data_IF_253287088043
#
_entry.id   IF_253287088043
#
_cell.length_a   1.000
_cell.length_b   1.000
_cell.length_c   1.000
_cell.angle_alpha   90.00
_cell.angle_beta   90.00
_cell.angle_gamma   90.00
#
_symmetry.space_group_name_H-M   'P 1'
#
loop_
_entity.id
_entity.type
_entity.pdbx_description
1 polymer ?
#
# COMPACT_ATOMS: atom_id res chain seq x y z
N UNK A 1 20.22 -8.36 10.74
CA UNK A 1 20.25 -8.03 9.78
C UNK A 1 21.48 -7.26 9.67
N UNK A 2 22.53 -7.66 8.56
CA UNK A 2 23.47 -6.66 8.06
C UNK A 2 22.82 -5.68 7.70
N UNK A 3 23.76 -4.31 8.04
CA UNK A 3 23.58 -3.19 8.03
C UNK A 3 22.11 -2.54 8.93
N UNK A 4 21.14 -3.08 9.58
CA UNK A 4 20.30 -2.99 10.48
C UNK A 4 21.17 -2.19 11.75
N UNK A 5 20.62 -1.30 12.24
CA UNK A 5 20.65 -0.38 13.19
C UNK A 5 20.40 -0.84 14.61
N UNK A 6 20.89 -0.96 15.44
CA UNK A 6 20.51 -1.76 16.76
C UNK A 6 19.59 -1.03 17.83
N UNK A 7 19.00 0.53 17.19
CA UNK A 7 17.70 0.79 17.79
C UNK A 7 16.69 1.15 17.15
N UNK A 8 16.78 0.76 15.71
CA UNK A 8 15.65 1.14 14.57
C UNK A 8 15.43 2.17 14.20
N UNK A 9 14.50 2.51 12.87
CA UNK A 9 14.59 4.11 12.24
C UNK A 9 12.89 4.16 12.34
N UNK A 10 11.87 3.28 12.78
CA UNK A 10 10.64 3.44 12.91
C UNK A 10 10.58 3.69 14.30
N UNK A 11 9.65 4.88 14.14
CA UNK A 11 8.60 5.44 15.34
C UNK A 11 7.70 4.81 15.35
N UNK A 12 6.80 4.14 16.08
CA UNK A 12 5.35 4.28 16.46
C UNK A 12 4.06 5.06 16.79
N UNK A 13 3.70 5.74 16.17
CA UNK A 13 2.47 6.73 16.81
C UNK A 13 1.64 6.05 18.17
N UNK A 14 1.97 7.04 19.06
CA UNK A 14 1.07 6.05 20.59
C UNK A 14 -0.24 6.39 20.19
N UNK A 15 -0.51 5.03 20.91
CA UNK A 15 -2.00 4.95 21.01
C UNK A 15 -2.50 5.54 20.99
N UNK A 16 -3.85 6.34 20.93
CA UNK A 16 -4.87 7.77 20.88
C UNK A 16 -6.10 7.19 21.07
N UNK A 17 -6.91 8.05 21.84
CA UNK A 17 -8.52 8.16 22.28
C UNK A 17 -8.81 9.36 21.61
N UNK A 18 -9.49 8.42 20.28
CA UNK A 18 -9.62 9.34 19.26
C UNK A 18 -11.69 10.24 19.56
N UNK A 19 -12.02 9.49 21.00
CA UNK A 19 -13.66 9.91 21.43
C UNK A 19 -13.08 11.24 21.79
N UNK A 20 -11.57 12.16 21.89
CA UNK A 20 -11.29 13.34 22.30
C UNK A 20 -11.71 14.38 20.78
N UNK A 21 -12.07 13.86 19.85
CA UNK A 21 -12.02 14.53 18.54
C UNK A 21 -13.35 14.95 18.43
N UNK A 22 -14.51 14.27 19.24
CA UNK A 22 -16.03 14.59 19.18
C UNK A 22 -16.36 14.66 17.46
N UNK A 23 -17.12 15.70 17.57
CA UNK A 23 -17.72 15.70 16.11
C UNK A 23 -16.78 15.71 14.86
N UNK A 24 -15.46 15.87 15.12
CA UNK A 24 -14.60 15.63 14.08
C UNK A 24 -13.95 14.40 13.66
N UNK A 25 -14.73 13.38 14.80
CA UNK A 25 -14.72 11.79 14.29
C UNK A 25 -15.34 11.34 12.97
N UNK A 26 -15.70 12.26 12.08
CA UNK A 26 -16.54 12.32 10.56
C UNK A 26 -15.41 12.31 9.65
N UNK A 27 -14.43 13.22 10.00
CA UNK A 27 -13.12 12.99 9.27
C UNK A 27 -12.09 11.82 9.22
N UNK A 28 -12.48 10.96 9.93
CA UNK A 28 -11.80 9.91 10.03
C UNK A 28 -12.54 8.37 9.58
N UNK A 29 -11.82 7.83 9.18
CA UNK A 29 -12.28 6.23 8.43
C UNK A 29 -13.31 5.58 9.76
N UNK A 30 -14.08 4.97 9.23
CA UNK A 30 -14.83 4.29 10.29
C UNK A 30 -14.35 3.20 11.06
N UNK A 31 -14.48 3.18 12.00
CA UNK A 31 -13.06 1.64 13.18
C UNK A 31 -13.59 0.45 12.04
N UNK A 32 -12.02 0.16 12.35
CA UNK A 32 -11.58 -1.10 10.85
C UNK A 32 -12.21 -2.38 12.34
N UNK A 33 -12.16 -3.50 12.15
CA UNK A 33 -12.41 -4.61 12.95
C UNK A 33 -10.92 -5.31 13.18
N UNK A 34 -10.06 -4.42 12.76
CA UNK A 34 -8.64 -4.43 12.81
C UNK A 34 -8.16 -4.47 14.63
N UNK A 35 -7.72 -5.21 14.98
CA UNK A 35 -7.56 -5.02 17.14
C UNK A 35 -5.94 -3.66 16.56
N UNK A 36 -6.34 -3.21 17.92
CA UNK A 36 -5.57 -2.10 18.08
C UNK A 36 -3.85 -2.48 18.39
N UNK A 37 -3.39 -2.26 17.58
CA UNK A 37 -1.57 -2.65 17.45
C UNK A 37 -0.72 -1.56 18.20
N UNK A 38 -0.37 -1.44 19.55
CA UNK A 38 0.47 -0.82 19.60
C UNK A 38 1.34 -0.24 19.32
N UNK A 39 2.17 -1.18 18.47
CA UNK A 39 3.65 -0.85 18.01
C UNK A 39 3.67 -1.83 16.73
N UNK A 40 4.55 -1.57 15.83
CA UNK A 40 4.62 -2.59 14.49
C UNK A 40 5.37 -3.93 15.03
N UNK A 41 6.21 -3.97 15.85
CA UNK A 41 6.49 -5.42 16.65
C UNK A 41 5.43 -5.86 17.16
N UNK A 42 4.88 -5.79 17.27
CA UNK A 42 3.13 -6.27 17.62
C UNK A 42 2.48 -7.13 16.33
N UNK A 43 2.52 -6.01 15.60
CA UNK A 43 2.29 -6.91 14.60
C UNK A 43 2.19 -8.07 13.86
N UNK A 44 3.55 -8.17 14.18
CA UNK A 44 4.12 -9.31 14.21
C UNK A 44 3.63 -10.68 14.85
N UNK A 45 3.14 -10.58 16.21
CA UNK A 45 2.82 -11.20 16.96
C UNK A 45 1.09 -11.73 16.48
N UNK A 46 0.68 -10.63 15.96
CA UNK A 46 -0.91 -11.02 15.32
C UNK A 46 -0.95 -11.58 14.40
N UNK A 47 0.50 -12.14 13.37
CA UNK A 47 0.40 -12.90 12.28
C UNK A 47 0.67 -14.12 12.43
N UNK A 48 0.87 -14.67 14.28
CA UNK A 48 1.12 -16.07 14.94
C UNK A 48 -0.12 -16.90 14.82
N UNK A 49 0.33 -18.18 14.83
CA UNK A 49 -1.36 -18.93 15.65
C UNK A 49 -1.28 -18.95 16.98
N UNK A 50 -2.61 -18.76 17.25
CA UNK A 50 -3.58 -19.22 16.70
C UNK A 50 -4.26 -17.72 16.77
N UNK A 51 -4.46 -17.58 15.62
CA UNK A 51 -5.58 -16.38 15.02
C UNK A 51 -6.81 -16.68 14.91
N UNK A 52 -6.92 -17.89 15.29
CA UNK A 52 -8.48 -18.92 14.86
C UNK A 52 -8.90 -18.82 16.16
N UNK A 53 -8.24 -18.13 17.17
CA UNK A 53 -8.99 -18.54 18.74
C UNK A 53 -9.35 -17.07 19.49
N UNK A 54 -9.12 -16.20 18.73
CA UNK A 54 -9.41 -14.88 19.55
C UNK A 54 -8.23 -14.82 20.62
N UNK A 55 -7.21 -15.50 20.65
CA UNK A 55 -6.22 -14.97 21.66
C UNK A 55 -4.92 -14.05 21.34
N UNK A 56 -5.24 -13.40 20.18
CA UNK A 56 -4.04 -12.90 19.67
C UNK A 56 -3.50 -11.37 20.29
N UNK A 57 -4.26 -11.31 21.14
CA UNK A 57 -4.44 -9.98 21.71
C UNK A 57 -3.83 -10.40 23.52
N UNK A 58 -2.10 -10.74 23.13
CA UNK A 58 -1.32 -11.22 23.74
C UNK A 58 -0.84 -10.02 24.64
N UNK A 59 -1.83 -9.83 25.59
CA UNK A 59 -0.98 -8.98 26.94
C UNK A 59 -0.62 -7.86 26.20
N UNK A 60 -1.02 -7.05 25.20
CA UNK A 60 -0.77 -5.74 24.87
C UNK A 60 -1.99 -4.62 26.00
N UNK A 61 -1.37 -4.58 26.72
CA UNK A 61 -2.68 -3.42 27.91
C UNK A 61 -2.86 -2.39 27.19
N UNK A 62 -4.22 -2.47 26.04
CA UNK A 62 -4.21 -0.80 26.41
C UNK A 62 -4.53 -0.58 27.51
N UNK A 63 -4.56 0.78 27.80
CA UNK A 63 -5.26 1.74 28.55
C UNK A 63 -6.75 1.64 28.63
N UNK A 64 -6.98 1.25 29.93
CA UNK A 64 -8.46 0.48 30.19
C UNK A 64 -9.62 1.54 30.09
N UNK A 65 -8.97 2.65 30.40
CA UNK A 65 -9.96 4.25 29.61
C UNK A 65 -10.16 4.31 28.53
N UNK A 66 -10.08 3.95 27.63
CA UNK A 66 -9.90 4.65 26.36
C UNK A 66 -11.08 4.10 25.83
N UNK A 67 -11.92 4.95 25.02
CA UNK A 67 -13.58 4.66 24.38
C UNK A 67 -13.22 4.51 22.91
N UNK A 68 -12.22 4.76 21.91
CA UNK A 68 -12.42 4.94 20.67
C UNK A 68 -10.31 4.79 20.70
N UNK A 69 -10.10 3.85 20.94
CA UNK A 69 -8.33 3.29 20.68
C UNK A 69 -7.89 3.44 19.23
N UNK A 70 -6.86 4.04 18.44
CA UNK A 70 -6.52 4.32 17.68
C UNK A 70 -4.74 3.67 17.86
N UNK A 71 -4.39 3.49 17.06
CA UNK A 71 -3.24 2.77 16.87
C UNK A 71 -2.73 2.97 15.53
N UNK A 72 -1.11 2.94 15.05
CA UNK A 72 -0.53 3.18 13.79
C UNK A 72 -0.52 4.41 12.91
N UNK A 73 -0.80 4.41 11.66
CA UNK A 73 -1.19 5.23 11.05
C UNK A 73 -2.42 6.12 11.50
N UNK A 74 -3.50 5.12 11.81
CA UNK A 74 -5.25 5.87 12.05
C UNK A 74 -4.58 7.04 13.44
N UNK A 75 -3.86 7.00 14.52
CA UNK A 75 -3.51 7.40 15.58
C UNK A 75 -2.69 8.21 14.87
N UNK A 76 -1.84 8.56 14.11
CA UNK A 76 -0.70 9.42 13.97
C UNK A 76 -2.05 10.64 13.05
N UNK A 77 -3.05 10.15 12.51
CA UNK A 77 -3.88 11.04 11.50
C UNK A 77 -5.06 11.81 12.51
N UNK A 78 -5.64 11.03 13.71
CA UNK A 78 -6.34 11.71 14.65
C UNK A 78 -5.26 12.56 15.29
N UNK A 79 -4.18 12.61 15.96
CA UNK A 79 -3.27 13.12 16.75
C UNK A 79 -2.88 14.34 15.96
N UNK A 80 -2.80 14.59 14.40
CA UNK A 80 -2.62 15.44 13.76
C UNK A 80 -4.16 16.04 13.48
N UNK A 81 -4.96 15.50 13.38
CA UNK A 81 -6.59 16.21 13.31
C UNK A 81 -6.70 16.75 14.61
N UNK A 82 -6.40 15.98 15.68
CA UNK A 82 -6.51 17.17 16.96
C UNK A 82 -5.80 18.45 16.86
N UNK A 83 -4.51 18.44 16.49
CA UNK A 83 -3.62 19.51 16.50
C UNK A 83 -4.71 20.23 15.85
N UNK A 84 -4.95 20.45 14.74
CA UNK A 84 -5.47 20.92 13.95
C UNK A 84 -7.11 21.64 14.56
N UNK A 85 -7.69 20.94 14.86
CA UNK A 85 -8.53 21.46 15.84
C UNK A 85 -8.65 22.26 16.93
N UNK A 86 -7.45 22.13 17.94
CA UNK A 86 -7.25 23.08 19.02
C UNK A 86 -6.74 24.19 18.61
N UNK A 87 -6.08 24.52 17.25
CA UNK A 87 -5.37 26.08 16.50
C UNK A 87 -6.92 26.47 15.39
N UNK A 88 -7.72 27.35 15.94
CA UNK A 88 -8.26 28.32 15.21
C UNK A 88 -8.32 28.50 14.21
N UNK A 89 -7.20 28.25 13.04
CA UNK A 89 -6.93 29.33 12.10
C UNK A 89 -6.59 28.16 11.06
N UNK A 90 -6.93 26.96 11.74
CA UNK A 90 -7.43 25.83 10.02
C UNK A 90 -8.86 25.77 9.59
N UNK A 91 -9.37 26.11 8.53
CA UNK A 91 -10.44 25.29 7.95
C UNK A 91 -10.02 24.57 7.09
N UNK A 92 -11.18 23.62 7.54
CA UNK A 92 -10.68 22.01 6.65
C UNK A 92 -12.29 21.77 5.85
N UNK A 93 -12.11 21.76 4.62
CA UNK A 93 -13.29 21.39 3.82
C UNK A 93 -13.20 20.10 3.51
N UNK A 94 -14.02 19.69 3.51
CA UNK A 94 -14.27 18.23 2.65
C UNK A 94 -15.25 17.98 1.68
N UNK A 95 -15.03 16.83 0.34
CA UNK A 95 -16.11 16.68 -0.86
C UNK A 95 -15.86 17.80 -1.28
N UNK A 96 -14.25 18.52 -1.23
CA UNK A 96 -14.14 19.74 -2.71
C UNK A 96 -13.01 18.82 -2.97
N UNK A 97 -12.92 19.39 -4.48
CA UNK A 97 -11.91 18.67 -5.72
C UNK A 97 -11.48 20.22 -6.29
N UNK A 98 -10.95 19.79 -6.07
CA UNK A 98 -9.23 20.48 -7.15
C UNK A 98 -9.40 20.08 -8.49
N UNK A 99 -9.79 21.68 -9.51
CA UNK A 99 -10.01 21.63 -10.58
C UNK A 99 -9.04 22.39 -11.15
N UNK A 100 -8.31 23.51 -10.61
CA UNK A 100 -7.58 24.34 -11.36
C UNK A 100 -6.84 24.70 -10.47
N UNK A 101 -5.24 25.40 -10.99
CA UNK A 101 -4.65 26.05 -10.15
C UNK A 101 -4.64 27.82 -10.60
N UNK A 102 -4.65 28.78 -10.31
CA UNK A 102 -5.19 30.30 -10.28
C UNK A 102 -3.54 30.63 -10.13
N UNK A 103 -3.26 31.25 -11.62
CA UNK A 103 -1.89 32.14 -11.99
C UNK A 103 -2.10 33.41 -12.10
N UNK A 104 -0.97 34.21 -11.37
CA UNK A 104 -1.13 35.68 -12.02
C UNK A 104 -0.72 35.98 -13.39
N UNK A 105 -1.28 37.06 -14.12
CA UNK A 105 -0.83 37.56 -15.37
C UNK A 105 0.10 38.06 -15.58
N UNK A 106 0.45 38.39 -14.61
CA UNK A 106 1.58 39.44 -14.47
C UNK A 106 3.03 38.71 -14.20
N UNK A 107 3.62 37.82 -13.56
CA UNK A 107 4.43 36.84 -13.49
C UNK A 107 4.37 35.10 -13.17
N UNK A 108 3.25 34.96 -13.96
CA UNK A 108 2.78 33.44 -13.34
C UNK A 108 2.66 32.36 -12.28
N UNK A 109 2.98 33.37 -11.21
CA UNK A 109 2.81 32.99 -9.99
C UNK A 109 1.56 32.10 -9.44
N UNK A 110 1.48 31.00 -8.71
CA UNK A 110 0.05 30.71 -8.18
C UNK A 110 -0.37 31.66 -7.34
N UNK A 111 -1.65 32.00 -7.56
CA UNK A 111 -2.22 32.92 -6.31
C UNK A 111 -3.39 31.92 -5.66
N UNK A 112 -3.82 30.80 -6.09
CA UNK A 112 -4.18 30.28 -6.03
C UNK A 112 -5.56 28.72 -6.54
N UNK A 113 -6.56 28.53 -5.98
CA UNK A 113 -7.11 27.38 -6.65
C UNK A 113 -8.42 27.30 -6.79
N UNK A 114 -8.97 27.05 -7.80
CA UNK A 114 -10.61 26.69 -8.19
C UNK A 114 -10.92 25.67 -7.83
N UNK A 115 -12.02 25.14 -6.74
CA UNK A 115 -12.74 24.02 -6.20
C UNK A 115 -13.85 23.72 -6.45
N UNK A 116 -14.04 22.47 -6.61
CA UNK A 116 -15.70 22.09 -6.52
C UNK A 116 -16.03 21.94 -5.50
N UNK A 117 -17.30 22.20 -4.51
CA UNK A 117 -17.31 21.46 -3.29
C UNK A 117 -18.76 21.16 -3.45
N UNK A 118 -18.75 20.09 -2.98
CA UNK A 118 -20.45 19.06 -2.61
C UNK A 118 -20.90 18.70 -3.95
N UNK A 119 -22.09 18.47 -4.36
CA UNK A 119 -22.57 18.35 -5.75
C UNK A 119 -23.50 19.45 -6.17
N UNK A 120 -22.76 20.46 -5.72
CA UNK A 120 -23.17 21.91 -6.65
C UNK A 120 -22.37 21.98 -8.06
N UNK A 121 -22.82 22.56 -9.34
CA UNK A 121 -21.92 22.39 -10.00
C UNK A 121 -21.13 23.81 -10.02
N UNK A 122 -21.76 24.60 -9.30
CA UNK A 122 -20.70 25.51 -8.75
C UNK A 122 -19.16 25.64 -8.12
N UNK A 123 -18.02 26.25 -8.93
CA UNK A 123 -16.66 26.35 -8.33
C UNK A 123 -16.18 27.69 -7.11
N UNK A 124 -15.76 27.59 -6.55
CA UNK A 124 -15.45 28.37 -5.85
C UNK A 124 -13.81 28.68 -5.91
N UNK A 125 -13.31 29.84 -6.14
CA UNK A 125 -11.86 30.41 -6.34
C UNK A 125 -11.52 30.71 -5.24
N UNK A 126 -10.76 30.06 -4.38
CA UNK A 126 -9.63 30.55 -3.24
C UNK A 126 -8.41 31.16 -3.59
N UNK A 127 -8.43 32.38 -3.06
CA UNK A 127 -7.08 33.27 -3.14
C UNK A 127 -6.18 32.47 -2.15
N UNK A 128 -4.88 32.56 -2.48
CA UNK A 128 -3.90 32.38 -1.66
C UNK A 128 -2.74 33.19 -2.08
N UNK A 129 -2.97 33.85 -0.76
CA UNK A 129 -1.46 34.94 -0.57
C UNK A 129 -0.24 35.01 -0.51
N UNK A 130 0.08 33.48 -0.13
CA UNK A 130 1.46 32.75 0.47
C UNK A 130 1.81 32.32 -0.51
N UNK A 131 1.04 31.26 -0.59
CA UNK A 131 1.39 30.14 -1.70
C UNK A 131 0.17 28.56 -1.84
N UNK A 132 0.47 27.95 -2.41
CA UNK A 132 -0.69 26.44 -2.75
C UNK A 132 0.33 25.46 -2.06
N UNK A 133 -0.27 24.28 -1.54
CA UNK A 133 0.72 23.29 -1.39
C UNK A 133 0.00 22.36 -1.23
N UNK A 134 0.26 21.38 -2.95
CA UNK A 134 -0.42 20.09 -3.34
C UNK A 134 -0.02 18.68 -2.48
N UNK A 135 -1.05 18.39 -1.85
CA UNK A 135 -0.46 17.22 -0.84
C UNK A 135 -1.68 15.83 -1.40
N UNK A 136 -2.64 16.26 -2.55
CA UNK A 136 -3.50 15.39 -3.10
C UNK A 136 -3.02 13.85 -3.58
N UNK A 137 -2.50 13.42 -3.09
CA UNK A 137 -2.05 12.09 -3.81
C UNK A 137 -1.34 11.75 -4.93
N UNK A 138 -1.14 10.62 -5.16
CA UNK A 138 -1.08 10.59 -6.44
C UNK A 138 -1.96 10.02 -7.68
N UNK A 139 -1.71 8.74 -8.66
CA UNK A 139 -2.76 8.86 -9.46
C UNK A 139 -3.24 7.44 -9.76
N UNK A 140 -2.80 6.36 -8.05
CA UNK A 140 -3.59 5.04 -8.53
C UNK A 140 -4.65 4.53 -8.45
N UNK A 141 -6.10 6.01 -8.03
CA UNK A 141 -6.85 5.41 -8.23
C UNK A 141 -7.78 5.60 -9.72
N UNK A 142 -6.95 6.34 -11.04
CA UNK A 142 -6.81 6.75 -12.31
C UNK A 142 -6.70 5.39 -13.35
N UNK A 143 -7.17 5.21 -13.68
CA UNK A 143 -6.72 3.54 -14.55
C UNK A 143 -6.06 4.05 -16.01
N UNK A 144 -6.35 5.53 -16.29
CA UNK A 144 -6.43 6.12 -17.70
C UNK A 144 -4.63 6.37 -17.73
N UNK A 145 -4.10 6.76 -16.43
CA UNK A 145 -2.97 7.00 -16.00
C UNK A 145 -2.33 6.29 -15.82
N UNK A 146 -2.87 5.06 -14.82
CA UNK A 146 -1.95 3.54 -14.57
C UNK A 146 -1.64 3.19 -15.84
N UNK A 147 -3.00 2.93 -17.03
CA UNK A 147 -2.28 2.55 -18.29
C UNK A 147 -1.22 3.18 -19.20
N UNK A 148 -1.49 4.40 -18.95
CA UNK A 148 -0.35 5.31 -19.53
C UNK A 148 1.11 5.24 -19.28
N UNK A 149 1.39 5.52 -17.90
CA UNK A 149 2.11 5.29 -17.29
C UNK A 149 3.13 4.09 -16.48
N UNK A 150 2.04 3.12 -15.59
CA UNK A 150 2.32 1.82 -15.01
C UNK A 150 2.66 0.70 -16.17
N UNK A 151 1.39 0.78 -17.40
CA UNK A 151 0.95 -0.32 -18.11
C UNK A 151 1.70 -0.39 -19.50
N UNK A 152 3.09 -0.01 -19.30
CA UNK A 152 4.30 0.24 -20.57
C UNK A 152 4.56 -1.51 -20.87
N UNK A 153 3.95 -1.62 -21.86
CA UNK A 153 4.45 -2.86 -23.06
C UNK A 153 5.67 -2.74 -23.60
N UNK A 154 7.00 -3.39 -23.64
CA UNK A 154 8.01 -3.01 -24.47
C UNK A 154 7.02 -2.75 -25.50
N UNK A 155 8.17 -1.89 -26.44
CA UNK A 155 7.77 -0.89 -27.86
C UNK A 155 7.48 -2.35 -29.21
N UNK A 156 6.49 -1.99 -29.27
CA UNK A 156 5.71 -2.94 -30.36
C UNK A 156 4.49 -4.61 -29.63
N UNK A 157 4.43 -4.63 -28.80
CA UNK A 157 3.46 -5.76 -28.05
C UNK A 157 1.72 -4.73 -27.94
N UNK A 158 1.40 -5.78 -28.07
CA UNK A 158 -0.22 -5.27 -28.19
C UNK A 158 -0.55 -5.22 -26.62
N UNK A 159 -0.62 -4.31 -26.12
CA UNK A 159 -0.68 -3.85 -24.76
C UNK A 159 -1.67 -4.58 -23.98
N UNK A 160 -1.14 -5.10 -23.29
CA UNK A 160 -1.66 -6.35 -22.34
C UNK A 160 -2.98 -5.54 -21.18
N UNK A 161 -3.70 -5.65 -21.33
CA UNK A 161 -4.97 -5.29 -20.55
C UNK A 161 -4.88 -5.15 -18.98
N UNK A 162 -3.70 -6.02 -18.54
CA UNK A 162 -4.14 -6.61 -16.99
C UNK A 162 -2.90 -6.67 -16.21
N UNK A 163 -1.55 -5.71 -16.59
CA UNK A 163 -0.84 -5.62 -15.75
C UNK A 163 -1.33 -4.98 -14.29
N UNK A 164 -2.26 -4.01 -14.46
CA UNK A 164 -2.09 -3.00 -13.45
C UNK A 164 -3.64 -2.79 -13.28
N UNK A 165 -4.57 -2.67 -11.79
CA UNK A 165 -5.80 -2.04 -11.90
C UNK A 165 -6.23 -1.18 -10.54
N UNK A 166 -6.83 -0.54 -10.81
CA UNK A 166 -7.01 0.72 -9.52
C UNK A 166 -7.23 -0.59 -8.25
N UNK A 167 -8.72 -1.44 -8.95
CA UNK A 167 -8.89 -2.41 -7.80
C UNK A 167 -8.10 -3.47 -6.91
N UNK A 168 -6.95 -2.75 -7.55
CA UNK A 168 -5.45 -3.60 -6.85
C UNK A 168 -4.98 -3.11 -5.82
N UNK A 169 -5.02 -1.59 -5.80
CA UNK A 169 -4.54 -0.89 -5.17
C UNK A 169 -5.31 -0.59 -3.50
N UNK A 170 -4.65 -0.03 -2.62
CA UNK A 170 -5.06 0.29 -1.40
C UNK A 170 -5.01 1.75 -1.19
N UNK A 171 -4.70 2.49 -2.13
CA UNK A 171 -4.72 3.92 -2.28
C UNK A 171 -5.67 4.76 -2.02
N UNK A 172 -5.96 5.44 -1.36
CA UNK A 172 -7.70 7.00 -1.02
C UNK A 172 -7.91 6.62 -2.41
N UNK A 173 -9.15 6.47 -2.20
CA UNK A 173 -10.28 6.82 -3.70
C UNK A 173 -10.15 8.01 -4.31
N UNK A 174 -9.32 9.25 -3.73
CA UNK A 174 -9.02 10.35 -4.17
C UNK A 174 -7.73 10.75 -4.87
N UNK A 175 -6.86 9.55 -4.85
CA UNK A 175 -5.97 9.78 -5.35
C UNK A 175 -5.66 9.23 -7.08
N UNK A 176 -6.82 10.00 -7.76
CA UNK A 176 -7.06 10.65 -9.16
C UNK A 176 -5.88 11.52 -9.89
N UNK A 177 -4.57 11.55 -9.48
CA UNK A 177 -3.76 12.24 -9.88
C UNK A 177 -3.66 13.95 -10.47
N UNK A 178 -5.00 14.20 -9.58
CA UNK A 178 -5.30 16.00 -9.38
C UNK A 178 -4.10 16.54 -9.64
N UNK A 179 -2.44 16.39 -8.86
CA UNK A 179 -1.55 17.26 -8.63
C UNK A 179 -1.01 17.59 -9.93
N UNK A 180 -0.80 16.19 -10.19
CA UNK A 180 0.35 16.04 -11.30
C UNK A 180 -0.57 16.65 -12.57
N UNK A 181 -1.55 16.05 -12.80
CA UNK A 181 -2.62 17.46 -13.94
C UNK A 181 -2.60 18.56 -13.76
N UNK A 182 -2.90 19.30 -12.91
CA UNK A 182 -3.22 20.68 -12.40
C UNK A 182 -1.75 21.40 -12.51
N UNK A 183 -0.73 20.45 -12.09
CA UNK A 183 0.77 21.04 -12.49
C UNK A 183 1.51 21.23 -13.69
N UNK A 184 1.29 19.94 -14.47
CA UNK A 184 1.70 19.83 -15.96
C UNK A 184 0.86 20.93 -16.59
N UNK A 185 -0.36 21.46 -16.41
CA UNK A 185 -0.93 22.28 -16.86
C UNK A 185 0.05 23.50 -17.34
N UNK A 186 0.66 23.86 -16.19
CA UNK A 186 1.08 25.11 -15.75
C UNK A 186 2.59 24.74 -15.74
N UNK A 187 3.03 23.47 -16.88
CA UNK A 187 4.43 23.30 -17.23
C UNK A 187 5.22 22.86 -16.13
N UNK A 188 4.57 21.96 -15.25
CA UNK A 188 5.59 21.30 -14.65
C UNK A 188 6.19 20.22 -14.89
N UNK A 189 7.39 19.60 -14.28
CA UNK A 189 7.78 18.34 -14.68
C UNK A 189 7.81 17.28 -13.68
N UNK A 190 8.02 16.11 -13.91
CA UNK A 190 7.49 15.16 -12.94
C UNK A 190 8.26 13.99 -13.61
N UNK A 191 8.86 13.06 -12.59
CA UNK A 191 9.54 11.65 -12.74
C UNK A 191 9.68 10.61 -11.79
N UNK A 192 10.13 9.59 -12.21
CA UNK A 192 8.91 8.51 -11.51
C UNK A 192 8.05 7.72 -12.04
N UNK A 193 7.33 8.17 -12.90
CA UNK A 193 5.48 7.98 -13.38
C UNK A 193 5.10 6.47 -13.25
N UNK A 194 6.75 5.77 -13.85
CA UNK A 194 6.30 4.21 -13.81
C UNK A 194 6.72 3.53 -12.76
N UNK A 195 6.75 4.15 -11.91
CA UNK A 195 6.81 3.37 -10.31
C UNK A 195 5.84 3.56 -9.43
N UNK A 196 5.49 2.59 -8.42
CA UNK A 196 4.19 2.33 -7.19
C UNK A 196 5.09 2.55 -6.10
N UNK A 197 4.43 2.07 -4.94
CA UNK A 197 4.68 1.49 -3.67
C UNK A 197 4.01 0.34 -3.52
N UNK A 198 4.72 -0.75 -4.18
CA UNK A 198 4.34 -2.20 -4.46
C UNK A 198 3.88 -2.78 -3.02
N UNK A 199 2.89 -3.21 -3.44
CA UNK A 199 2.59 -4.25 -1.86
C UNK A 199 1.69 -5.29 -2.83
N UNK A 200 1.85 -6.99 -2.72
CA UNK A 200 1.14 -7.75 -2.88
C UNK A 200 -0.16 -7.62 -2.33
N UNK A 201 -1.71 -7.45 -3.30
CA UNK A 201 -3.17 -7.66 -2.77
C UNK A 201 -3.84 -8.71 -2.79
N UNK A 202 -5.00 -9.00 -2.06
CA UNK A 202 -6.07 -9.77 -2.51
C UNK A 202 -7.08 -9.37 -2.58
N UNK A 203 -8.34 -9.95 -2.97
CA UNK A 203 -10.02 -9.95 -2.73
C UNK A 203 -9.97 -10.49 -1.29
N UNK A 204 -10.02 -9.68 -0.11
CA UNK A 204 -10.81 -10.54 0.94
C UNK A 204 -11.74 -11.33 0.89
N UNK A 205 -11.63 -12.81 1.09
CA UNK A 205 -13.11 -13.59 0.93
C UNK A 205 -13.41 -13.55 1.83
N UNK A 206 -13.73 -12.84 2.88
CA UNK A 206 -14.39 -12.75 3.76
C UNK A 206 -15.20 -11.79 3.89
N UNK A 207 -14.31 -9.99 2.86
CA UNK A 207 -15.26 -9.29 2.93
C UNK A 207 -15.66 -8.64 1.42
N UNK A 208 -14.85 -9.26 0.33
CA UNK A 208 -15.28 -8.95 -0.76
C UNK A 208 -14.26 -7.55 -1.31
N UNK A 209 -13.47 -6.82 -0.25
CA UNK A 209 -12.99 -5.82 -0.45
C UNK A 209 -11.40 -6.29 -0.90
N UNK A 210 -10.37 -5.17 -1.24
CA UNK A 210 -9.22 -4.88 -1.51
C UNK A 210 -8.19 -4.98 -0.45
N UNK A 211 -7.10 -6.34 -0.08
CA UNK A 211 -6.94 -5.91 1.51
C UNK A 211 -4.70 -6.27 0.97
N UNK A 212 -4.38 -6.22 1.95
CA UNK A 212 -2.82 -6.57 1.59
C UNK A 212 -2.73 -8.17 1.96
N UNK A 213 -1.83 -8.43 1.20
CA UNK A 213 -1.48 -10.06 1.19
C UNK A 213 -0.32 -10.09 1.69
N UNK A 214 0.49 -9.31 2.05
CA UNK A 214 2.20 -9.67 2.72
C UNK A 214 2.42 -10.40 3.24
N UNK A 215 1.35 -10.51 4.54
CA UNK A 215 1.86 -11.58 5.68
C UNK A 215 1.33 -12.96 5.40
N UNK A 216 -0.03 -12.78 4.25
CA UNK A 216 -0.61 -14.23 3.77
C UNK A 216 0.48 -15.14 3.48
N UNK A 217 0.99 -14.15 1.97
CA UNK A 217 2.52 -14.92 1.32
C UNK A 217 3.35 -15.10 1.63
N UNK A 218 3.77 -14.66 3.11
CA UNK A 218 5.11 -15.13 3.60
C UNK A 218 4.84 -15.90 4.74
N UNK A 219 3.48 -16.43 5.13
CA UNK A 219 3.58 -17.99 5.74
C UNK A 219 3.99 -19.38 5.45
N UNK A 220 4.59 -20.06 6.02
CA UNK A 220 5.05 -21.62 5.35
C UNK A 220 3.44 -22.20 5.37
N UNK A 221 3.58 -23.27 4.95
CA UNK A 221 2.35 -24.24 4.38
C UNK A 221 1.86 -23.69 2.89
N UNK A 222 2.41 -22.59 2.46
CA UNK A 222 2.25 -22.17 1.10
C UNK A 222 3.24 -21.72 -0.32
N UNK A 223 3.02 -21.55 -0.92
CA UNK A 223 3.69 -20.55 -1.87
C UNK A 223 2.87 -19.78 -3.24
N UNK A 224 3.54 -18.88 -3.87
CA UNK A 224 2.46 -17.97 -5.01
C UNK A 224 3.30 -18.75 -6.49
N UNK A 225 2.17 -19.14 -7.39
CA UNK A 225 2.24 -19.30 -8.61
C UNK A 225 1.78 -18.30 -9.53
N UNK A 226 2.17 -18.69 -10.66
CA UNK A 226 1.75 -17.70 -12.17
C UNK A 226 0.96 -18.64 -12.72
N UNK A 227 0.24 -18.44 -13.59
CA UNK A 227 -0.85 -19.19 -14.27
C UNK A 227 -0.42 -20.61 -15.22
N UNK A 228 1.14 -20.55 -15.52
CA UNK A 228 1.29 -21.94 -15.72
C UNK A 228 1.83 -23.06 -14.01
N UNK A 229 1.47 -22.70 -13.14
CA UNK A 229 1.96 -23.45 -11.92
C UNK A 229 3.30 -23.73 -11.85
N UNK A 230 3.90 -22.38 -11.96
CA UNK A 230 5.26 -22.37 -11.41
C UNK A 230 5.79 -21.37 -10.42
N UNK A 231 6.56 -21.80 -8.95
CA UNK A 231 7.20 -20.45 -8.49
C UNK A 231 8.00 -19.51 -9.29
N UNK A 232 8.24 -18.25 -8.93
CA UNK A 232 9.21 -17.56 -9.76
C UNK A 232 9.70 -16.18 -8.86
N UNK A 233 9.43 -16.24 -7.68
CA UNK A 233 10.23 -15.42 -6.59
C UNK A 233 9.90 -15.73 -4.85
N UNK A 234 10.64 -15.38 -3.89
CA UNK A 234 10.80 -15.51 -2.65
C UNK A 234 9.44 -15.00 -1.89
N UNK A 235 8.70 -15.67 -1.75
CA UNK A 235 6.91 -14.97 -1.03
C UNK A 235 7.33 -14.36 0.22
N UNK A 236 8.46 -14.46 1.11
CA UNK A 236 9.18 -14.07 2.16
C UNK A 236 9.81 -12.54 2.14
N UNK A 237 10.63 -12.34 0.51
CA UNK A 237 10.60 -11.38 0.63
C UNK A 237 10.34 -9.81 0.47
N UNK A 238 11.00 -8.07 0.81
CA UNK A 238 10.55 -7.36 1.22
C UNK A 238 9.30 -6.94 -0.37
N UNK A 239 8.09 -6.73 0.70
CA UNK A 239 6.77 -6.59 -0.38
C UNK A 239 6.92 -5.83 -1.35
N UNK A 240 7.56 -4.68 -1.35
CA UNK A 240 8.51 -4.08 -2.98
C UNK A 240 8.50 -4.47 -4.12
N UNK A 241 9.55 -5.50 -2.93
CA UNK A 241 9.97 -6.90 -4.14
C UNK A 241 9.51 -7.44 -5.02
N UNK A 242 8.68 -8.27 -3.61
CA UNK A 242 7.29 -9.37 -4.31
C UNK A 242 6.90 -8.75 -5.47
N UNK A 243 6.17 -7.43 -5.43
CA UNK A 243 5.46 -6.54 -6.57
C UNK A 243 6.43 -6.44 -7.34
N UNK A 244 7.36 -5.98 -7.43
CA UNK A 244 8.67 -5.73 -8.52
C UNK A 244 8.40 -7.49 -9.51
N UNK A 245 9.00 -8.55 -8.91
CA UNK A 245 8.94 -9.65 -9.39
C UNK A 245 7.61 -10.04 -9.91
N UNK A 246 6.42 -10.04 -9.54
CA UNK A 246 5.04 -9.73 -9.60
C UNK A 246 4.97 -9.08 -11.17
N UNK A 247 5.04 -8.29 -11.51
CA UNK A 247 5.50 -7.42 -13.28
C UNK A 247 6.54 -7.97 -13.66
N UNK A 248 7.58 -8.41 -13.41
CA UNK A 248 8.06 -9.03 -14.09
C UNK A 248 7.95 -10.11 -14.76
N UNK A 249 7.35 -11.41 -13.72
CA UNK A 249 6.84 -12.36 -14.55
C UNK A 249 5.63 -11.91 -15.29
N UNK A 250 4.93 -11.53 -14.80
CA UNK A 250 3.73 -10.65 -15.93
C UNK A 250 4.30 -10.32 -17.31
N UNK A 251 5.01 -9.45 -17.54
CA UNK A 251 5.71 -9.27 -18.90
C UNK A 251 6.01 -9.97 -19.50
N UNK A 252 6.89 -11.33 -18.97
CA UNK A 252 7.50 -12.17 -19.61
C UNK A 252 6.42 -13.45 -19.88
N UNK A 253 4.98 -13.45 -19.04
CA UNK A 253 3.90 -14.36 -19.37
C UNK A 253 2.61 -13.61 -20.62
N UNK A 254 2.94 -12.43 -21.10
CA UNK A 254 2.17 -11.60 -22.28
C UNK A 254 1.67 -10.31 -21.46
N UNK A 255 2.19 -10.37 -20.15
CA UNK A 255 1.53 -9.20 -19.68
C UNK A 255 0.10 -9.55 -18.55
N UNK A 256 -0.17 -11.02 -18.48
CA UNK A 256 -1.25 -11.01 -17.66
C UNK A 256 -0.57 -11.34 -16.15
N UNK A 257 -1.11 -10.60 -15.33
CA UNK A 257 -1.07 -10.41 -14.00
C UNK A 257 -1.77 -12.03 -13.14
N UNK A 258 -2.00 -13.39 -13.96
CA UNK A 258 -2.27 -14.53 -12.76
C UNK A 258 -1.57 -15.33 -11.61
N UNK A 259 -1.85 -14.77 -10.66
CA UNK A 259 -0.95 -15.47 -9.50
C UNK A 259 -2.11 -15.50 -8.47
N UNK A 260 -1.25 -16.88 -7.81
CA UNK A 260 -2.41 -17.97 -6.61
C UNK A 260 -1.38 -18.28 -5.83
N UNK A 261 -1.85 -17.74 -4.44
CA UNK A 261 -1.59 -18.36 -3.45
C UNK A 261 -2.04 -20.07 -3.25
N UNK A 262 -0.82 -20.76 -3.48
CA UNK A 262 -1.39 -22.03 -2.80
C UNK A 262 -1.16 -22.90 -1.94
N UNK A 263 -2.10 -23.23 -0.96
CA UNK A 263 -1.84 -23.43 0.27
C UNK A 263 -3.00 -24.86 0.62
N UNK A 264 -2.38 -24.95 2.17
CA UNK A 264 -3.39 -26.36 2.63
C UNK A 264 -4.03 -26.45 3.87
N UNK A 265 -4.31 -27.62 4.46
CA UNK A 265 -5.36 -27.51 5.59
C UNK A 265 -4.31 -27.34 6.81
N UNK A 266 -3.49 -27.91 7.18
CA UNK A 266 -2.41 -26.82 7.83
C UNK A 266 -2.43 -25.30 7.69
N UNK A 267 -2.28 -24.67 6.98
CA UNK A 267 -2.15 -23.31 6.74
C UNK A 267 -3.21 -22.44 6.97
N UNK A 268 -4.42 -23.08 7.00
CA UNK A 268 -5.72 -22.60 7.04
C UNK A 268 -6.06 -22.85 8.96
N UNK A 269 -5.41 -23.97 9.42
CA UNK A 269 -5.59 -24.44 11.29
C UNK A 269 -4.31 -23.35 11.68
N UNK A 270 -3.32 -22.69 11.13
CA UNK A 270 -2.72 -21.95 11.79
C UNK A 270 -2.84 -20.35 11.43
N UNK A 271 -3.59 -19.70 10.17
CA UNK A 271 -3.06 -18.46 9.53
C UNK A 271 -4.27 -18.13 9.36
N UNK A 272 -5.03 -16.58 9.90
CA UNK A 272 -6.17 -16.12 9.48
C UNK A 272 -5.52 -15.63 7.58
N UNK A 273 -6.88 -16.01 6.84
CA UNK A 273 -6.96 -15.61 5.60
C UNK A 273 -7.68 -14.37 5.03
N UNK A 274 -7.77 -13.24 5.01
CA UNK A 274 -8.45 -11.94 5.01
C UNK A 274 -9.53 -12.54 6.49
N UNK A 275 -11.11 -12.13 6.47
CA UNK A 275 -12.19 -12.05 6.85
C UNK A 275 -12.49 -13.30 7.20
N UNK A 276 -11.98 -14.61 6.56
CA UNK A 276 -12.63 -15.84 6.89
C UNK A 276 -12.77 -15.67 8.51
N UNK A 277 -13.64 -16.53 9.24
CA UNK A 277 -13.63 -16.73 10.80
C UNK A 277 -14.19 -18.32 10.97
N UNK A 278 -14.81 -18.69 10.47
CA UNK A 278 -15.68 -20.23 10.33
C UNK A 278 -15.93 -20.56 9.22
N UNK A 279 -16.05 -21.92 8.89
CA UNK A 279 -16.32 -22.98 8.38
C UNK A 279 -17.22 -22.56 7.23
N UNK A 280 -18.42 -21.78 7.70
CA UNK A 280 -19.41 -21.31 7.02
C UNK A 280 -19.27 -20.17 6.11
N UNK A 281 -17.81 -19.23 6.62
CA UNK A 281 -17.54 -18.14 5.77
C UNK A 281 -16.32 -18.92 4.45
N UNK A 282 -15.44 -19.85 4.95
CA UNK A 282 -15.18 -20.36 3.91
C UNK A 282 -16.00 -21.11 2.81
N UNK A 283 -17.30 -21.72 3.15
CA UNK A 283 -18.02 -22.17 2.19
C UNK A 283 -18.85 -20.99 1.46
N UNK A 284 -18.65 -20.00 2.04
CA UNK A 284 -19.43 -18.78 1.47
C UNK A 284 -18.68 -18.29 0.02
N UNK A 285 -17.01 -18.06 0.32
CA UNK A 285 -16.17 -17.26 -0.32
C UNK A 285 -16.08 -18.58 -1.38
N UNK A 286 -15.91 -19.77 -1.20
CA UNK A 286 -15.98 -20.60 -2.15
C UNK A 286 -16.97 -20.33 -2.97
N UNK A 287 -18.26 -20.59 -2.87
CA UNK A 287 -18.94 -20.20 -3.74
C UNK A 287 -19.47 -18.81 -4.54
N UNK A 288 -18.31 -17.87 -3.75
CA UNK A 288 -18.44 -16.50 -4.41
C UNK A 288 -17.33 -16.91 -5.68
N UNK A 289 -16.84 -17.36 -5.89
CA UNK A 289 -15.70 -18.11 -6.52
C UNK A 289 -14.16 -16.92 -5.88
N UNK A 290 -13.94 -16.05 -4.70
CA UNK A 290 -13.09 -15.02 -4.08
C UNK A 290 -11.90 -16.68 -3.00
N UNK A 291 -12.03 -17.48 -2.97
CA UNK A 291 -11.23 -18.80 -2.87
C UNK A 291 -11.25 -20.06 -3.17
N UNK A 292 -10.93 -20.94 -3.67
CA UNK A 292 -10.71 -22.37 -4.59
C UNK A 292 -10.42 -23.57 -3.17
N UNK A 293 -11.27 -24.32 -3.50
CA UNK A 293 -10.87 -25.58 -2.86
C UNK A 293 -11.05 -26.91 -3.46
N UNK A 294 -10.22 -27.45 -2.99
CA UNK A 294 -10.05 -29.03 -3.71
C UNK A 294 -9.61 -29.85 -2.52
N UNK A 295 -10.00 -31.34 -2.38
CA UNK A 295 -9.18 -32.60 -1.85
C UNK A 295 -7.86 -32.76 -2.55
N UNK A 296 -7.80 -32.96 -3.64
CA UNK A 296 -6.41 -32.76 -4.63
C UNK A 296 -5.68 -31.82 -5.18
N UNK A 297 -4.56 -31.37 -5.46
CA UNK A 297 -4.11 -30.54 -6.27
C UNK A 297 -4.22 -30.57 -7.51
N UNK A 298 -4.25 -31.79 -8.11
CA UNK A 298 -5.23 -31.50 -9.31
C UNK A 298 -6.17 -30.95 -10.21
N UNK A 299 -7.13 -31.33 -9.12
CA UNK A 299 -8.38 -30.65 -8.61
C UNK A 299 -8.46 -29.45 -8.62
N UNK A 300 -7.62 -28.89 -8.08
CA UNK A 300 -7.55 -27.17 -7.65
C UNK A 300 -6.90 -27.01 -8.88
N UNK A 301 -5.67 -27.40 -9.39
CA UNK A 301 -5.18 -26.66 -10.17
C UNK A 301 -6.04 -26.70 -11.91
N UNK A 302 -7.01 -27.50 -12.10
CA UNK A 302 -7.95 -27.33 -12.80
C UNK A 302 -9.08 -26.28 -12.83
N UNK A 303 -9.14 -25.48 -11.26
CA UNK A 303 -10.19 -24.63 -11.56
C UNK A 303 -9.41 -23.46 -11.67
N UNK A 304 -7.89 -23.27 -11.58
CA UNK A 304 -7.32 -21.74 -11.63
C UNK A 304 -5.88 -21.61 -12.04
N UNK A 305 -5.44 -23.14 -12.96
CA UNK A 305 -4.35 -22.80 -14.37
C UNK A 305 -5.02 -22.99 -15.39
N UNK A 306 -4.01 -22.64 -16.45
CA UNK A 306 -3.85 -23.32 -17.83
C UNK A 306 -3.49 -24.23 -18.14
N UNK A 307 -4.04 -25.23 -18.97
CA UNK A 307 -4.24 -26.54 -19.16
C UNK A 307 -2.43 -26.45 -19.44
N UNK A 308 -2.21 -28.32 -18.65
CA UNK A 308 -0.72 -28.39 -19.00
C UNK A 308 0.06 -27.50 -18.34
N UNK A 309 -0.34 -26.98 -16.93
CA UNK A 309 0.46 -26.28 -15.62
C UNK A 309 1.54 -27.46 -14.88
N UNK A 310 2.40 -26.65 -14.18
CA UNK A 310 3.53 -27.38 -13.76
C UNK A 310 3.02 -27.47 -12.01
N UNK A 311 1.65 -27.79 -11.82
CA UNK A 311 1.54 -27.31 -10.14
C UNK A 311 2.28 -28.19 -9.22
N UNK A 312 1.24 -30.02 -9.74
CA UNK A 312 2.25 -31.24 -8.80
C UNK A 312 3.30 -31.16 -8.94
N UNK A 313 4.33 -30.84 -10.23
CA UNK A 313 6.19 -30.57 -9.67
C UNK A 313 6.33 -29.78 -8.97
N UNK A 314 5.96 -28.62 -9.25
CA UNK A 314 6.33 -27.32 -8.04
C UNK A 314 5.58 -27.88 -6.63
N UNK A 315 4.59 -28.28 -6.32
CA UNK A 315 4.08 -28.91 -5.39
C UNK A 315 5.51 -30.16 -4.94
N UNK A 316 5.66 -31.07 -5.13
CA UNK A 316 6.12 -31.85 -4.99
C UNK A 316 8.26 -31.44 -4.76
N UNK A 317 8.59 -31.03 -5.41
CA UNK A 317 9.95 -29.96 -5.77
C UNK A 317 9.86 -29.07 -4.24
N UNK A 318 8.73 -28.35 -4.11
CA UNK A 318 8.53 -27.42 -2.46
C UNK A 318 8.86 -27.99 -1.78
N UNK A 319 7.99 -29.50 -1.59
CA UNK A 319 7.72 -30.33 -0.27
C UNK A 319 9.31 -31.01 -0.09
N UNK A 320 9.96 -31.22 -0.92
CA UNK A 320 11.41 -31.86 -1.03
C UNK A 320 12.04 -30.17 -0.32
N UNK A 321 12.20 -29.64 -0.65
CA UNK A 321 12.47 -28.42 -0.14
C UNK A 321 12.34 -28.30 1.33
N UNK A 322 10.99 -28.04 1.70
CA UNK A 322 10.73 -27.77 2.89
C UNK A 322 11.61 -29.27 4.14
N UNK A 323 11.38 -29.78 3.55
CA UNK A 323 12.17 -31.13 4.34
C UNK A 323 13.81 -30.77 4.77
N UNK A 324 14.30 -30.77 3.51
CA UNK A 324 15.63 -29.70 4.14
C UNK A 324 15.44 -28.42 4.49
N UNK A 325 14.71 -27.93 4.43
CA UNK A 325 14.90 -26.45 5.09
C UNK A 325 15.66 -25.34 4.48
N UNK A 326 15.74 -25.47 3.10
CA UNK A 326 16.27 -24.55 2.02
C UNK A 326 15.75 -24.21 0.73
N UNK A 327 15.52 -23.78 0.48
CA UNK A 327 14.58 -22.86 -0.86
C UNK A 327 16.14 -22.37 -1.86
N UNK A 328 16.37 -23.89 -2.65
CA UNK A 328 17.47 -23.90 -3.95
C UNK A 328 17.41 -22.69 -4.50
N UNK A 329 15.64 -22.15 -4.84
CA UNK A 329 16.04 -21.47 -6.20
C UNK A 329 15.06 -19.52 -5.96
N UNK A 330 14.63 -19.70 -4.85
CA UNK A 330 14.27 -18.27 -4.38
C UNK A 330 15.23 -17.68 -3.02
N UNK A 331 15.32 -18.88 -2.00
CA UNK A 331 16.33 -18.45 -0.82
C UNK A 331 15.37 -18.14 0.56
N UNK A 332 14.27 -18.70 0.14
CA UNK A 332 13.06 -18.45 0.96
C UNK A 332 13.42 -18.41 2.61
N UNK A 333 13.53 -17.64 3.37
CA UNK A 333 13.95 -17.52 5.03
C UNK A 333 15.12 -17.81 5.11
N UNK A 334 15.87 -17.18 4.52
CA UNK A 334 17.34 -17.09 4.34
C UNK A 334 18.07 -15.96 5.26
N UNK A 335 17.41 -14.38 5.12
CA UNK A 335 17.76 -13.62 5.60
C UNK A 335 16.47 -12.86 6.97
N UNK A 336 16.99 -12.73 7.60
CA UNK A 336 16.60 -12.32 9.26
C UNK A 336 15.39 -11.32 8.82
N UNK A 337 15.07 -10.55 7.89
CA UNK A 337 13.75 -10.46 7.55
C UNK A 337 12.44 -11.15 7.03
N UNK A 338 12.82 -12.01 6.31
CA UNK A 338 12.02 -13.10 6.06
C UNK A 338 11.30 -14.04 7.30
N UNK A 339 12.72 -14.00 8.18
CA UNK A 339 12.21 -15.11 9.53
C UNK A 339 11.18 -14.54 10.48
N UNK A 340 11.82 -13.09 10.17
CA UNK A 340 10.91 -12.38 11.24
C UNK A 340 9.12 -12.61 10.74
N UNK A 341 8.78 -12.32 9.53
CA UNK A 341 7.46 -12.38 8.88
C UNK A 341 7.24 -13.64 8.76
N UNK A 342 7.97 -14.69 8.73
CA UNK A 342 7.58 -15.86 9.19
C UNK A 342 7.09 -16.95 10.15
N UNK A 343 6.68 -17.80 10.88
CA UNK A 343 6.51 -17.93 11.81
C UNK A 343 6.93 -19.12 13.00
N UNK A 344 7.57 -18.71 13.29
CA UNK A 344 9.39 -19.10 14.41
C UNK A 344 8.42 -20.35 14.84
N UNK A 345 7.97 -21.33 14.85
CA UNK A 345 6.94 -22.46 15.49
C UNK A 345 6.99 -23.53 14.56
N UNK A 346 7.80 -22.86 13.08
CA UNK A 346 8.17 -23.77 12.18
C UNK A 346 9.57 -24.19 11.93
N UNK A 347 9.46 -25.27 11.64
CA UNK A 347 11.58 -25.79 11.69
C UNK A 347 11.25 -26.85 10.91
N UNK A 348 12.59 -26.81 10.05
CA UNK A 348 13.62 -26.17 10.24
C UNK A 348 13.69 -24.73 9.78
N UNK A 349 12.84 -24.08 8.69
CA UNK A 349 12.54 -23.20 8.24
C UNK A 349 11.27 -22.13 9.07
N UNK A 350 11.45 -21.17 9.46
CA UNK A 350 10.11 -20.41 9.74
C UNK A 350 9.40 -19.87 8.67
N UNK A 351 9.73 -19.78 7.38
CA UNK A 351 9.28 -19.80 6.00
C UNK A 351 8.81 -20.43 4.92
N UNK A 352 8.94 -21.98 5.51
CA UNK A 352 8.70 -22.89 4.75
C UNK A 352 7.86 -24.29 5.47
N UNK A 353 7.43 -24.72 4.71
CA UNK A 353 6.08 -25.62 5.28
C UNK A 353 5.63 -26.52 4.11
N UNK A 354 5.47 -27.86 4.40
CA UNK A 354 5.17 -28.81 2.87
C UNK A 354 3.80 -28.54 2.69
N UNK A 355 3.34 -28.23 1.66
CA UNK A 355 1.72 -28.27 1.21
C UNK A 355 1.34 -30.22 1.03
N UNK A 356 0.93 -30.40 2.10
CA UNK A 356 0.28 -31.95 1.99
C UNK A 356 -0.86 -32.55 2.14
N UNK A 357 -1.59 -31.50 3.38
CA UNK A 357 -2.48 -31.97 3.93
C UNK A 357 -3.62 -31.30 3.50
N UNK A 358 -4.52 -32.11 2.76
CA UNK A 358 -5.88 -31.60 2.28
C UNK A 358 -6.77 -31.40 3.18
N UNK A 359 -8.05 -30.59 2.67
CA UNK A 359 -8.07 -30.10 1.49
C UNK A 359 -6.94 -28.87 1.48
N UNK A 360 -6.88 -28.44 -0.07
CA UNK A 360 -6.12 -27.51 -0.61
C UNK A 360 -6.56 -26.40 -0.90
N UNK A 361 -6.37 -25.55 -0.93
CA UNK A 361 -6.80 -24.04 -1.54
C UNK A 361 -5.86 -23.22 -2.06
N UNK A 362 -6.92 -22.20 -2.67
CA UNK A 362 -6.05 -20.99 -3.32
C UNK A 362 -6.97 -19.35 -3.59
N UNK A 363 -5.98 -18.83 -3.46
CA UNK A 363 -6.38 -17.25 -3.61
C UNK A 363 -6.19 -16.47 -4.65
N UNK A 364 -6.53 -15.72 -5.50
CA UNK A 364 -5.82 -14.77 -6.33
C UNK A 364 -4.88 -13.78 -5.67
N UNK A 365 -3.74 -13.36 -5.70
CA UNK A 365 -3.00 -12.54 -5.65
C UNK A 365 -2.30 -11.29 -6.87
N UNK A 366 -2.26 -10.19 -6.48
CA UNK A 366 -2.36 -9.38 -7.23
C UNK A 366 -1.30 -8.41 -7.06
N UNK A 367 -0.53 -8.04 -8.19
CA UNK A 367 0.67 -6.78 -8.22
C UNK A 367 -0.08 -5.40 -7.70
N UNK A 368 -0.62 -5.12 -6.09
CA UNK A 368 -0.88 -4.08 -5.74
C UNK A 368 -0.01 -3.03 -5.49
N UNK A 369 -0.73 -1.92 -5.05
CA UNK A 369 0.29 -1.01 -4.43
C UNK A 369 -0.61 -0.18 -3.35
N UNK A 370 0.03 0.60 -2.35
CA UNK A 370 -0.41 1.64 -1.63
C UNK A 370 0.33 2.77 -2.14
N UNK A 371 0.18 3.29 -3.20
CA UNK A 371 -0.24 4.25 -3.72
C UNK A 371 0.85 4.80 -5.02
N UNK A 372 1.16 5.73 -5.49
CA UNK A 372 2.14 5.35 -7.00
C UNK A 372 3.51 6.87 -6.40
N UNK A 373 4.82 5.99 -6.72
CA UNK A 373 5.48 6.97 -6.43
C UNK A 373 6.36 8.21 -7.30
N UNK A 374 5.81 8.11 -8.51
CA UNK A 374 6.18 9.66 -9.37
C UNK A 374 5.04 10.25 -9.06
N UNK A 375 5.47 12.01 -9.34
CA UNK A 375 4.61 12.79 -9.08
C UNK A 375 5.16 14.25 -9.72
N UNK A 376 4.84 15.10 -9.42
CA UNK A 376 5.60 16.61 -9.30
C UNK A 376 7.36 16.37 -8.65
N UNK A 377 7.85 17.01 -10.09
CA UNK A 377 9.77 17.01 -9.50
C UNK A 377 9.92 18.68 -8.82
N UNK A 378 10.55 18.49 -7.43
CA UNK A 378 10.47 19.84 -6.54
C UNK A 378 12.04 19.55 -6.04
N UNK A 379 12.12 21.37 -5.76
CA UNK A 379 13.55 21.30 -5.01
C UNK A 379 13.53 20.92 -3.60
N UNK A 380 14.46 21.31 -3.14
CA UNK A 380 15.10 20.62 -1.74
C UNK A 380 14.16 21.83 -0.59
N UNK A 381 13.57 23.07 -1.05
CA UNK A 381 12.36 23.22 -0.46
C UNK A 381 10.74 23.05 -1.04
N UNK A 382 10.53 21.61 -1.47
CA UNK A 382 9.40 21.58 -1.77
C UNK A 382 8.81 22.06 -2.98
N UNK A 383 9.37 23.47 -3.42
CA UNK A 383 8.60 24.10 -5.01
C UNK A 383 8.88 22.95 -6.17
N UNK A 384 7.40 23.35 -6.67
CA UNK A 384 7.20 22.90 -7.95
C UNK A 384 8.42 23.13 -9.25
N UNK A 385 8.93 21.98 -10.00
CA UNK A 385 10.07 23.02 -10.67
C UNK A 385 9.15 22.63 -12.15
N UNK A 386 9.46 23.39 -13.56
CA UNK A 386 9.38 23.12 -14.45
C UNK A 386 10.09 22.56 -15.15
N UNK A 387 9.81 21.71 -16.61
CA UNK A 387 10.97 21.25 -17.10
C UNK A 387 12.12 21.80 -17.62
N UNK A 388 12.09 23.39 -17.46
CA UNK A 388 13.78 24.32 -17.41
C UNK A 388 14.18 23.97 -16.37
N UNK A 389 14.22 23.54 -15.02
CA UNK A 389 14.41 23.36 -14.08
C UNK A 389 13.83 25.01 -13.22
N UNK A 390 13.30 26.01 -13.58
CA UNK A 390 12.80 26.86 -12.85
C UNK A 390 11.88 26.69 -11.89
N UNK A 391 11.68 27.52 -10.79
CA UNK A 391 10.62 27.11 -10.11
C UNK A 391 9.45 27.91 -10.45
N UNK A 392 7.90 26.80 -10.25
CA UNK A 392 6.58 27.76 -10.46
C UNK A 392 6.49 28.42 -9.16
N UNK A 393 6.58 29.91 -8.71
CA UNK A 393 6.50 30.52 -8.03
C UNK A 393 4.69 30.32 -7.32
N UNK A 394 4.90 30.46 -5.81
CA UNK A 394 3.46 30.01 -5.00
C UNK A 394 3.36 28.57 -5.22
N UNK A 395 3.86 27.77 -6.09
CA UNK A 395 3.26 26.15 -6.11
C UNK A 395 4.38 25.44 -4.96
N UNK A 396 3.69 24.35 -4.47
CA UNK A 396 4.29 23.75 -3.49
C UNK A 396 3.88 22.32 -3.86
N UNK A 397 4.67 20.99 -4.01
CA UNK A 397 3.89 19.76 -3.70
C UNK A 397 4.85 18.72 -2.66
N UNK A 398 4.11 17.99 -1.91
CA UNK A 398 4.75 17.05 -0.74
C UNK A 398 4.01 15.92 -1.04
N UNK A 399 4.42 14.56 -0.65
CA UNK A 399 3.69 13.52 -0.26
C UNK A 399 3.42 12.53 -1.36
N UNK A 400 2.78 11.76 -2.39
CA UNK A 400 2.60 10.81 -3.09
C UNK A 400 2.24 12.43 -4.94
N UNK A 401 1.93 13.42 -4.02
CA UNK A 401 1.71 14.48 -5.45
C UNK A 401 3.09 14.95 -5.58
N UNK A 402 4.40 14.70 -5.27
CA UNK A 402 5.87 15.01 -5.35
C UNK A 402 6.37 13.66 -6.14
N UNK A 403 7.33 13.84 -6.59
CA UNK A 403 8.26 12.59 -6.51
C UNK A 403 8.58 11.91 -5.13
N UNK A 404 8.81 10.64 -5.16
CA UNK A 404 9.33 10.49 -4.07
C UNK A 404 10.60 10.40 -3.69
N UNK A 405 11.38 10.47 -2.21
CA UNK A 405 12.28 11.20 -1.99
C UNK A 405 12.94 10.02 -1.53
N UNK A 406 12.67 8.52 -1.41
CA UNK A 406 13.32 7.45 -1.03
C UNK A 406 13.69 6.30 -1.98
N UNK A 407 14.20 5.33 -2.34
CA UNK A 407 13.99 4.42 -3.36
C UNK A 407 13.66 2.95 -2.44
N UNK A 408 14.18 2.92 -0.98
CA UNK A 408 13.44 1.98 -0.38
C UNK A 408 11.96 2.36 0.08
N UNK A 409 11.58 0.61 0.62
CA UNK A 409 9.94 0.79 0.83
C UNK A 409 9.93 -0.31 2.02
N UNK A 410 9.43 0.39 3.21
CA UNK A 410 9.03 0.13 4.47
C UNK A 410 8.68 0.91 5.75
N UNK A 411 8.44 0.08 6.87
CA UNK A 411 7.78 0.88 7.75
C UNK A 411 8.14 2.84 7.65
N UNK A 412 7.16 3.54 7.40
CA UNK A 412 7.74 5.18 7.95
C UNK A 412 8.44 5.42 6.66
N UNK A 413 8.45 4.88 5.58
CA UNK A 413 9.67 5.59 4.72
C UNK A 413 8.85 6.20 3.66
N UNK A 414 7.43 6.12 3.48
CA UNK A 414 6.21 7.51 3.24
C UNK A 414 6.04 8.57 3.78
N UNK A 415 5.64 8.11 4.94
CA UNK A 415 4.85 9.10 5.99
C UNK A 415 5.79 10.40 6.23
N UNK A 416 7.21 9.72 6.43
CA UNK A 416 7.85 10.10 7.16
C UNK A 416 8.82 11.47 6.23
N UNK A 417 8.97 11.19 5.26
CA UNK A 417 9.25 12.17 3.74
C UNK A 417 7.96 13.18 3.46
N UNK A 418 6.53 12.96 3.84
CA UNK A 418 5.48 13.46 3.54
C UNK A 418 5.64 14.47 4.35
N UNK A 419 5.64 14.07 5.57
CA UNK A 419 5.27 15.33 6.72
C UNK A 419 6.67 15.99 7.22
N UNK A 420 7.81 15.82 6.48
CA UNK A 420 9.03 16.74 6.15
C UNK A 420 8.57 17.89 4.94
N UNK A 421 8.51 17.17 3.60
CA UNK A 421 8.11 18.21 2.60
C UNK A 421 6.86 19.33 3.12
N UNK A 422 6.37 19.01 3.52
CA UNK A 422 5.05 19.59 4.20
C UNK A 422 6.27 20.67 5.39
N UNK A 423 6.42 20.25 6.09
CA UNK A 423 7.20 21.18 7.22
C UNK A 423 8.50 22.20 6.23
N UNK A 424 9.05 21.73 5.37
CA UNK A 424 9.92 22.18 4.49
C UNK A 424 9.30 23.46 3.47
N UNK A 425 8.21 23.09 3.05
CA UNK A 425 7.33 24.03 1.81
C UNK A 425 7.06 24.95 3.13
N UNK A 426 6.03 24.97 3.92
CA UNK A 426 5.74 25.88 4.96
C UNK A 426 6.74 26.92 5.45
N UNK A 427 8.14 26.23 6.00
CA UNK A 427 9.01 27.18 6.26
C UNK A 427 9.57 27.82 5.00
N UNK A 428 9.48 27.44 3.82
CA UNK A 428 9.63 28.41 2.80
C UNK A 428 8.99 29.59 2.13
N UNK A 429 8.04 29.35 2.62
CA UNK A 429 6.84 30.69 2.29
C UNK A 429 6.58 31.34 3.64
N UNK A 430 7.26 31.14 4.58
CA UNK A 430 7.21 31.92 6.07
C UNK A 430 8.67 33.27 5.71
N UNK A 431 9.40 32.22 5.56
CA UNK A 431 10.89 32.94 4.78
C UNK A 431 10.51 33.71 3.78
N UNK A 432 10.00 33.39 2.55
CA UNK A 432 9.56 34.42 1.43
C UNK A 432 8.86 35.64 1.97
N UNK A 433 7.76 35.42 2.72
CA UNK A 433 6.55 36.42 3.55
C UNK A 433 7.69 37.43 4.26
N UNK A 434 8.29 36.50 5.50
CA UNK A 434 8.88 37.93 6.20
C UNK A 434 10.49 38.45 5.31
N UNK A 435 11.06 38.05 3.97
CA UNK A 435 11.16 38.98 3.45
C UNK A 435 11.07 40.00 2.62
N UNK A 436 10.23 39.86 2.08
CA UNK A 436 9.07 40.72 1.47
C UNK A 436 8.94 41.79 2.48
N UNK A 437 8.62 41.65 3.62
CA UNK A 437 8.11 42.63 4.94
C UNK A 437 9.24 43.55 5.08
N UNK A 438 10.92 43.05 4.27
CA UNK A 438 12.13 43.87 4.92
C UNK A 438 12.40 44.55 3.54
N UNK A 439 12.15 44.48 2.74
CA UNK A 439 12.02 45.64 1.39
C UNK A 439 11.20 46.43 1.29
#
# INVERSE_FOLDING_TARGET
MEGAIKYGRTLDPEVFDAASLEGWLKYLPAQSNVPVIPRFEDFCVLTRPPFSTGRATGNVALPQDMERPMSMGQSLIAQLLKICKEHNNVDIWTQCELQELLSSDLDGRVIGARVRCGRSEESVHIHASLGVVLTTGGFSQNQEMRDAYLGMAPAGGTASKMLTMTGWSLAAHGDVGIALQVGQRLGADSAQLDQVWGIPTMIDPGTGKVTEAMFAISKPFSFVVDGHGRRFFSESQPYGAAVRSMYDRAKKNGGAAEFCLIFDGNYMQRYAIGGLKSPRSIDQAVEQGLLFRSDTVDDLAKQILEPNHNLQTTVSEWNEMCGNGHDKHFHRGEDRYQQFIGDPDVSPNPCMGPVKEGPFYAIKIFPGDAGTRGGLLTDEFARVLRKSGDVIHGLFAGGNASVALLDSQGAGTTLAPSMIEGFIAVNCILSQASGANSS
#
